data_IF_169587060283
#
_entry.id   IF_169587060283
#
_cell.length_a   1.000
_cell.length_b   1.000
_cell.length_c   1.000
_cell.angle_alpha   90.00
_cell.angle_beta   90.00
_cell.angle_gamma   90.00
#
_symmetry.space_group_name_H-M   'P 1'
#
loop_
_entity.id
_entity.type
_entity.pdbx_description
1 polymer ?
#
# COMPACT_ATOMS: atom_id res chain seq x y z
N UNK A 1 13.43 -27.77 -20.88
CA UNK A 1 12.65 -27.07 -19.57
C UNK A 1 13.22 -26.02 -18.94
N UNK A 2 11.57 -25.04 -18.76
CA UNK A 2 11.60 -24.06 -18.20
C UNK A 2 12.04 -23.80 -16.96
N UNK A 3 12.89 -22.81 -16.88
CA UNK A 3 14.15 -22.60 -14.99
C UNK A 3 13.16 -22.00 -14.09
N UNK A 4 12.30 -23.17 -13.44
CA UNK A 4 11.62 -23.32 -12.22
C UNK A 4 11.81 -22.37 -11.29
N UNK A 5 13.22 -22.15 -11.17
CA UNK A 5 13.45 -20.85 -10.05
C UNK A 5 13.03 -19.80 -10.71
N UNK A 6 12.96 -18.82 -11.68
CA UNK A 6 13.13 -17.87 -12.53
C UNK A 6 11.34 -17.82 -12.74
N UNK A 7 10.67 -18.34 -12.87
CA UNK A 7 9.55 -17.98 -12.91
C UNK A 7 8.77 -17.72 -11.27
N UNK A 8 9.23 -18.25 -10.00
CA UNK A 8 8.93 -18.04 -8.65
C UNK A 8 9.55 -16.93 -8.30
N UNK A 9 10.44 -16.63 -8.61
CA UNK A 9 10.83 -14.94 -8.59
C UNK A 9 10.21 -14.17 -9.37
N UNK A 10 9.95 -14.21 -10.62
CA UNK A 10 9.27 -13.46 -11.30
C UNK A 10 7.74 -12.80 -10.72
N UNK A 11 6.96 -14.10 -10.27
CA UNK A 11 5.89 -14.13 -9.96
C UNK A 11 5.97 -13.05 -8.34
N UNK A 12 6.60 -13.36 -7.43
CA UNK A 12 7.16 -12.96 -6.34
C UNK A 12 7.09 -11.73 -6.49
N UNK A 13 7.90 -11.17 -7.76
CA UNK A 13 8.11 -9.98 -8.03
C UNK A 13 6.77 -8.48 -8.72
N UNK A 14 5.82 -9.84 -9.42
CA UNK A 14 4.83 -9.61 -9.68
C UNK A 14 3.57 -9.10 -8.58
N UNK A 15 3.66 -10.17 -7.73
CA UNK A 15 2.56 -9.96 -6.75
C UNK A 15 3.50 -8.48 -6.00
N UNK A 16 4.37 -8.19 -5.02
CA UNK A 16 5.09 -7.13 -4.49
C UNK A 16 4.53 -6.27 -5.55
N UNK A 17 4.63 -5.89 -6.42
CA UNK A 17 4.38 -4.79 -7.70
C UNK A 17 2.89 -4.38 -7.66
N UNK A 18 2.23 -5.70 -7.64
CA UNK A 18 0.64 -5.17 -7.43
C UNK A 18 0.11 -4.91 -6.42
N UNK A 19 0.85 -5.10 -4.78
CA UNK A 19 0.43 -5.37 -3.05
C UNK A 19 0.73 -3.49 -2.94
N UNK A 20 1.88 -3.46 -3.95
CA UNK A 20 2.46 -1.72 -3.77
C UNK A 20 1.36 -0.64 -4.24
N UNK A 21 1.10 -1.56 -5.62
CA UNK A 21 0.19 -0.38 -6.79
C UNK A 21 -1.36 -0.09 -5.61
N UNK A 22 -1.63 -1.74 -4.94
CA UNK A 22 -3.01 -1.32 -4.34
C UNK A 22 -2.99 -0.61 -3.16
N UNK A 23 -1.75 -0.88 -2.25
CA UNK A 23 -1.33 0.11 -1.23
C UNK A 23 -1.83 1.26 -1.46
N UNK A 24 -0.98 2.33 -2.32
CA UNK A 24 -0.47 3.46 -2.27
C UNK A 24 -1.63 4.00 -3.35
N UNK A 25 -2.60 3.31 -4.16
CA UNK A 25 -3.83 3.22 -4.71
C UNK A 25 -4.53 3.99 -3.42
N UNK A 26 -5.03 3.18 -2.33
CA UNK A 26 -5.89 2.69 -1.01
C UNK A 26 -5.39 4.38 -0.26
N UNK A 27 -4.67 4.32 -0.48
CA UNK A 27 -3.82 5.15 0.67
C UNK A 27 -4.22 6.68 0.18
N UNK A 28 -3.77 6.97 -1.43
CA UNK A 28 -3.85 8.09 -2.29
C UNK A 28 -5.46 8.36 -2.27
N UNK A 29 -6.10 7.32 -2.44
CA UNK A 29 -7.88 7.83 -2.44
C UNK A 29 -8.13 7.86 -0.84
N UNK A 30 -7.85 7.39 -0.03
CA UNK A 30 -8.35 8.42 1.59
C UNK A 30 -7.76 9.28 1.64
N UNK A 31 -6.75 9.65 1.19
CA UNK A 31 -6.23 11.16 1.34
C UNK A 31 -6.99 11.94 1.07
N UNK A 32 -7.66 11.84 -0.24
CA UNK A 32 -8.33 12.39 -1.16
C UNK A 32 -9.72 12.72 -0.47
N UNK A 33 -10.01 11.57 0.04
CA UNK A 33 -11.39 11.50 0.51
C UNK A 33 -11.54 11.93 1.95
N UNK A 34 -10.23 12.27 2.82
CA UNK A 34 -10.28 13.27 4.42
C UNK A 34 -10.24 14.35 3.48
N UNK A 35 -9.62 14.90 2.61
CA UNK A 35 -9.37 16.38 2.07
C UNK A 35 -11.18 16.48 1.80
N UNK A 36 -11.57 15.99 0.78
CA UNK A 36 -12.86 16.32 0.74
C UNK A 36 -13.79 16.75 1.89
N UNK A 37 -13.68 15.76 2.76
CA UNK A 37 -14.83 15.69 4.10
C UNK A 37 -14.28 16.39 4.90
N UNK A 38 -13.35 17.13 4.66
CA UNK A 38 -12.36 18.62 5.80
C UNK A 38 -12.96 19.97 4.80
N UNK A 39 -12.94 19.86 3.92
CA UNK A 39 -13.69 20.93 2.29
C UNK A 39 -15.09 20.99 2.89
N UNK A 40 -16.01 19.83 2.92
CA UNK A 40 -17.46 19.71 2.97
C UNK A 40 -17.65 19.94 4.55
N UNK A 41 -16.89 20.30 5.31
CA UNK A 41 -17.08 20.80 6.78
C UNK A 41 -17.77 19.37 7.32
N UNK A 42 -17.32 18.47 6.97
CA UNK A 42 -18.21 17.35 7.84
C UNK A 42 -17.78 17.46 9.47
N UNK A 43 -18.49 16.52 10.19
CA UNK A 43 -18.06 16.27 11.72
C UNK A 43 -16.57 16.27 12.10
N UNK A 44 -16.15 16.96 13.04
CA UNK A 44 -14.55 16.56 13.86
C UNK A 44 -14.38 15.09 14.04
N UNK A 45 -15.61 14.64 14.90
CA UNK A 45 -15.50 12.92 14.64
C UNK A 45 -15.30 12.22 13.62
N UNK A 46 -15.81 12.42 12.56
CA UNK A 46 -16.19 11.46 11.00
C UNK A 46 -14.35 12.23 10.53
N UNK A 47 -14.01 12.48 10.61
CA UNK A 47 -12.40 13.62 10.16
C UNK A 47 -11.20 12.74 11.22
N UNK A 48 -11.91 12.46 12.19
CA UNK A 48 -10.77 11.74 13.46
C UNK A 48 -11.17 10.36 12.71
N UNK A 49 -12.53 9.50 12.19
CA UNK A 49 -12.34 8.21 12.11
C UNK A 49 -11.32 7.72 11.28
N UNK A 50 -11.67 8.90 9.98
CA UNK A 50 -10.65 8.85 8.69
C UNK A 50 -9.44 8.64 9.22
N UNK A 51 -8.81 9.65 9.56
CA UNK A 51 -7.46 9.62 10.25
C UNK A 51 -6.73 8.46 10.65
N UNK A 52 -7.60 8.07 11.82
CA UNK A 52 -7.34 6.15 12.35
C UNK A 52 -7.38 5.35 10.95
N UNK A 53 -8.37 5.29 9.89
CA UNK A 53 -7.95 4.78 8.65
C UNK A 53 -6.92 4.46 7.91
N UNK A 54 -6.92 5.95 7.84
CA UNK A 54 -5.50 6.03 6.51
C UNK A 54 -4.01 5.91 7.71
N UNK A 55 -4.16 6.16 9.22
CA UNK A 55 -2.88 5.45 9.62
C UNK A 55 -2.61 4.03 9.56
N UNK A 56 -3.71 3.09 9.63
CA UNK A 56 -3.69 1.92 9.26
C UNK A 56 -3.19 1.46 7.88
N UNK A 57 -4.03 2.43 6.82
CA UNK A 57 -3.11 1.95 5.17
C UNK A 57 -2.04 2.41 4.95
N UNK A 58 -1.05 3.45 5.97
CA UNK A 58 -0.21 3.80 5.99
C UNK A 58 1.24 2.62 6.68
N UNK A 59 0.07 2.38 7.41
CA UNK A 59 1.27 1.05 8.11
C UNK A 59 1.18 -0.19 7.19
N UNK A 60 -0.27 -0.19 6.70
CA UNK A 60 0.13 -1.28 5.53
C UNK A 60 1.01 -0.98 4.30
N UNK A 61 1.09 0.35 3.80
CA UNK A 61 1.98 0.24 2.70
C UNK A 61 3.60 0.60 3.06
N UNK A 62 3.94 0.95 4.39
CA UNK A 62 5.22 0.83 4.84
C UNK A 62 5.72 -1.23 4.95
N UNK A 63 4.87 -1.73 5.33
CA UNK A 63 4.90 -3.31 5.07
C UNK A 63 5.14 -3.67 4.05
N UNK A 64 4.39 -3.51 3.01
CA UNK A 64 4.62 -3.71 1.74
C UNK A 64 5.91 -3.34 1.05
N UNK A 65 6.56 -1.94 1.68
CA UNK A 65 7.68 -1.57 1.04
C UNK A 65 8.57 -2.21 1.77
N UNK A 66 8.59 -2.63 2.65
CA UNK A 66 9.71 -3.20 3.67
C UNK A 66 9.82 -4.78 3.05
N UNK A 67 8.65 -5.22 2.56
CA UNK A 67 8.76 -6.73 1.90
C UNK A 67 9.42 -6.28 0.55
N UNK A 68 9.15 -5.46 -0.17
CA UNK A 68 9.89 -4.80 -1.50
C UNK A 68 11.65 -4.81 -1.54
N UNK A 69 11.51 -4.17 -0.34
CA UNK A 69 13.19 -3.77 -0.09
C UNK A 69 14.04 -5.36 -0.07
N UNK A 70 13.28 -6.06 0.90
CA UNK A 70 13.74 -7.06 1.59
C UNK A 70 13.92 -8.45 0.22
N UNK A 71 12.90 -8.35 -0.65
CA UNK A 71 12.99 -9.40 -1.68
C UNK A 71 14.07 -8.67 -2.85
N UNK A 72 14.04 -7.39 -3.09
CA UNK A 72 15.38 -6.68 -3.60
C UNK A 72 16.76 -7.29 -2.66
N UNK A 73 17.04 -7.62 -1.34
CA UNK A 73 18.27 -7.92 -0.78
C UNK A 73 18.53 -9.53 -0.86
N UNK A 74 17.51 -9.89 -1.35
CA UNK A 74 17.50 -11.57 -1.30
C UNK A 74 18.06 -11.68 -3.00
N UNK A 75 17.68 -10.89 -3.52
CA UNK A 75 18.45 -11.47 -5.29
C UNK A 75 19.37 -10.08 -5.93
N UNK A 76 20.04 -9.44 -4.81
CA UNK A 76 21.24 -8.79 -5.33
C UNK A 76 22.40 -8.88 -4.62
#
# INVERSE_FOLDING_TARGET
MANVGNTNLRDQFITLCSDLYQAQNQFQYKCAELVRNYEESQPKKVLEEKKMDLEKLYEKLKEVMKNFVAFAAKIG
#
